data_IF_639356650892
#
_entry.id   IF_639356650892
#
_cell.length_a   1.000
_cell.length_b   1.000
_cell.length_c   1.000
_cell.angle_alpha   90.00
_cell.angle_beta   90.00
_cell.angle_gamma   90.00
#
_symmetry.space_group_name_H-M   'P 1'
#
loop_
_entity.id
_entity.type
_entity.pdbx_description
1 polymer ?
#
# COMPACT_ATOMS: atom_id res chain seq x y z
N UNK A 1 16.43 -6.42 -6.07
CA UNK A 1 15.71 -5.50 -6.19
C UNK A 1 16.27 -3.95 -5.99
N UNK A 2 15.71 -3.15 -7.35
CA UNK A 2 16.20 -1.81 -7.09
C UNK A 2 15.69 -1.08 -5.73
N UNK A 3 16.57 -0.41 -5.33
CA UNK A 3 16.96 0.27 -4.19
C UNK A 3 16.19 2.16 -4.69
N UNK A 4 15.69 2.51 -3.65
CA UNK A 4 15.19 4.34 -3.62
C UNK A 4 15.24 5.16 -2.36
N UNK A 5 15.69 6.26 -1.90
CA UNK A 5 15.03 7.15 -0.90
C UNK A 5 13.75 6.86 -1.20
N UNK A 6 12.90 6.13 0.28
CA UNK A 6 11.67 5.86 0.45
C UNK A 6 11.35 6.64 1.72
N UNK A 7 9.89 7.51 1.90
CA UNK A 7 8.86 8.09 2.75
C UNK A 7 9.54 7.43 3.87
N UNK A 8 9.03 5.64 4.02
CA UNK A 8 8.76 4.73 4.93
C UNK A 8 7.59 5.00 5.56
N UNK A 9 6.82 5.80 5.22
CA UNK A 9 5.39 6.01 6.04
C UNK A 9 4.57 6.75 5.33
N UNK A 10 4.53 6.47 4.11
CA UNK A 10 3.97 7.59 3.31
C UNK A 10 2.20 6.92 2.87
N UNK A 11 1.17 7.81 3.38
CA UNK A 11 -0.73 8.01 3.55
C UNK A 11 -1.07 9.43 3.17
N UNK A 12 -2.37 9.05 3.02
CA UNK A 12 -2.61 10.44 2.58
C UNK A 12 -2.57 11.15 3.66
N UNK A 13 -2.73 11.21 4.87
CA UNK A 13 -2.14 12.26 6.19
C UNK A 13 -0.81 12.67 5.97
N UNK A 14 0.42 11.92 5.21
CA UNK A 14 1.66 12.70 4.89
C UNK A 14 1.27 13.44 3.19
N UNK A 15 0.36 13.79 2.75
CA UNK A 15 -0.01 14.58 1.57
C UNK A 15 -0.71 15.37 1.64
N UNK A 16 -0.50 16.38 0.55
CA UNK A 16 -1.62 17.52 0.67
C UNK A 16 -1.10 17.78 -1.25
N UNK A 17 -2.22 18.41 -1.10
CA UNK A 17 -2.39 19.21 -3.00
C UNK A 17 -1.91 20.30 -2.54
N UNK A 18 -0.97 21.64 -3.64
CA UNK A 18 -0.56 22.73 -2.92
C UNK A 18 -1.67 23.23 -4.26
N UNK A 19 -1.34 24.72 -4.49
CA UNK A 19 -2.58 25.82 -5.65
C UNK A 19 -2.67 25.69 -6.73
N UNK A 20 -1.75 24.93 -6.86
CA UNK A 20 -1.51 24.02 -8.60
C UNK A 20 -1.91 22.77 -8.61
N UNK A 21 -2.23 22.13 -7.41
CA UNK A 21 -2.63 21.25 -7.45
C UNK A 21 -1.80 19.86 -8.16
N UNK A 22 -0.55 20.13 -7.21
CA UNK A 22 0.75 19.17 -7.42
C UNK A 22 0.46 18.65 -5.78
N UNK A 23 1.05 17.24 -6.26
CA UNK A 23 1.15 16.84 -4.50
C UNK A 23 2.42 16.88 -4.22
N UNK A 24 2.18 17.66 -2.79
CA UNK A 24 3.02 17.68 -1.69
C UNK A 24 3.42 16.74 -0.90
N UNK A 25 4.48 16.46 -0.61
CA UNK A 25 4.68 14.89 0.65
C UNK A 25 5.46 15.82 1.46
N UNK A 26 5.06 15.80 2.78
CA UNK A 26 5.60 15.80 4.25
C UNK A 26 5.67 14.82 5.44
N UNK A 27 6.12 15.15 6.44
CA UNK A 27 7.04 14.53 7.15
C UNK A 27 7.86 13.09 6.97
N UNK A 28 8.83 13.38 6.50
CA UNK A 28 9.66 12.39 6.20
C UNK A 28 10.61 12.36 7.14
N UNK A 29 10.41 11.80 8.53
CA UNK A 29 11.34 11.21 9.51
C UNK A 29 11.53 10.13 9.57
N UNK A 30 10.70 9.51 8.78
CA UNK A 30 10.96 8.01 8.39
C UNK A 30 11.31 7.61 7.50
N UNK A 31 12.21 8.70 6.52
CA UNK A 31 12.56 8.41 5.06
C UNK A 31 14.27 7.65 5.31
N UNK A 32 13.75 6.65 4.59
CA UNK A 32 14.92 6.14 4.47
C UNK A 32 15.04 5.31 3.34
N UNK A 33 16.66 4.77 3.04
CA UNK A 33 17.17 4.39 1.76
C UNK A 33 17.02 2.91 2.02
N UNK A 34 16.13 2.15 0.71
CA UNK A 34 15.89 0.64 0.80
C UNK A 34 14.80 0.18 -0.55
N UNK A 35 14.39 -1.13 -0.24
CA UNK A 35 13.60 -1.79 -1.52
C UNK A 35 12.67 -1.18 -1.75
N UNK A 36 12.20 -0.22 -3.25
CA UNK A 36 11.07 0.67 -2.91
C UNK A 36 10.07 -0.29 -3.30
N UNK A 37 9.79 -1.24 -3.36
CA UNK A 37 8.37 -1.74 -3.05
C UNK A 37 7.78 -1.77 -1.32
N UNK A 38 9.04 -1.75 -0.45
CA UNK A 38 8.09 -1.62 0.84
C UNK A 38 7.51 -0.41 1.11
N UNK A 39 7.73 0.93 0.14
CA UNK A 39 7.21 1.89 0.34
C UNK A 39 5.52 2.22 -0.56
N UNK A 40 5.57 1.59 -1.63
CA UNK A 40 4.88 1.24 -2.84
C UNK A 40 3.58 0.27 -2.45
N UNK A 41 3.98 -0.89 -1.46
CA UNK A 41 3.04 -1.65 -1.13
C UNK A 41 2.57 -1.07 -0.03
N UNK A 42 3.18 -0.69 1.32
CA UNK A 42 2.68 0.30 2.10
C UNK A 42 1.35 1.56 2.05
N UNK A 43 2.03 2.26 1.09
CA UNK A 43 1.23 3.24 0.43
C UNK A 43 0.29 3.14 -0.38
N UNK A 44 -0.10 1.29 -1.33
CA UNK A 44 -1.17 1.08 -2.21
C UNK A 44 -1.95 0.47 -0.74
N UNK A 45 -1.82 -0.20 0.16
CA UNK A 45 -2.53 -0.49 1.12
C UNK A 45 -3.63 0.63 1.04
N UNK A 46 -2.36 1.72 1.80
CA UNK A 46 -3.18 2.53 2.82
C UNK A 46 -4.35 3.61 1.34
N UNK A 47 -4.04 3.64 0.20
CA UNK A 47 -4.78 4.14 -0.75
C UNK A 47 -6.12 3.15 -1.13
N UNK A 48 -5.82 1.73 -1.00
CA UNK A 48 -6.92 0.75 -0.47
C UNK A 48 -8.18 1.36 0.59
N UNK A 49 -7.51 1.71 1.74
CA UNK A 49 -7.86 1.61 2.38
C UNK A 49 -8.58 2.93 3.00
N UNK A 50 -10.25 2.50 3.49
CA UNK A 50 -10.43 3.75 3.67
C UNK A 50 -11.07 3.60 5.33
N UNK A 51 -10.54 4.67 6.25
CA UNK A 51 -10.50 4.84 7.43
C UNK A 51 -11.87 5.39 8.37
N UNK A 52 -12.90 6.05 7.51
CA UNK A 52 -14.03 6.60 7.58
C UNK A 52 -15.30 5.05 7.40
N UNK A 53 -15.17 4.67 6.13
CA UNK A 53 -15.79 3.53 5.62
C UNK A 53 -15.55 1.84 6.15
N UNK A 54 -14.02 1.33 6.59
CA UNK A 54 -13.96 0.44 7.35
C UNK A 54 -13.88 -0.65 6.39
N UNK A 55 -13.75 -0.14 5.12
CA UNK A 55 -13.72 -0.81 3.45
C UNK A 55 -12.43 -0.77 2.83
N UNK A 56 -11.99 -1.80 2.31
CA UNK A 56 -10.99 -1.98 1.73
C UNK A 56 -11.52 -1.94 0.29
N UNK A 57 -10.75 -1.20 -0.80
CA UNK A 57 -11.27 -1.33 -1.83
C UNK A 57 -10.22 -2.12 -2.90
N UNK A 58 -10.25 -3.15 -3.38
CA UNK A 58 -9.02 -3.72 -4.25
C UNK A 58 -8.87 -2.52 -5.61
N UNK A 59 -9.68 -1.99 -6.27
CA UNK A 59 -9.63 -1.22 -7.58
C UNK A 59 -9.03 -0.70 -6.98
N UNK A 60 -8.81 0.53 -5.63
CA UNK A 60 -8.13 1.26 -5.78
C UNK A 60 -6.43 1.14 -5.22
N UNK A 61 -6.46 0.18 -4.47
CA UNK A 61 -4.90 -0.51 -4.52
C UNK A 61 -4.45 -0.57 -6.15
N UNK A 62 -5.24 -1.55 -7.12
CA UNK A 62 -4.86 -2.10 -8.20
C UNK A 62 -4.67 -0.54 -9.20
N UNK A 63 -5.19 0.56 -8.86
CA UNK A 63 -5.34 1.87 -9.64
C UNK A 63 -3.82 2.38 -9.23
N UNK A 64 -3.59 2.69 -7.89
CA UNK A 64 -2.05 3.08 -7.37
C UNK A 64 -0.86 2.64 -7.74
N UNK A 65 -0.80 1.19 -7.69
CA UNK A 65 0.22 0.13 -7.95
C UNK A 65 0.14 0.26 -9.84
N UNK A 66 -0.86 0.08 -10.34
CA UNK A 66 -0.70 0.91 -12.13
C UNK A 66 0.08 2.06 -12.55
N UNK A 67 -0.57 3.23 -11.56
CA UNK A 67 0.07 4.08 -11.66
C UNK A 67 1.37 4.82 -11.57
N UNK A 68 1.50 4.15 -10.85
CA UNK A 68 2.95 3.70 -10.19
C UNK A 68 3.62 3.40 -11.36
N UNK A 69 3.55 1.87 -11.84
CA UNK A 69 3.65 1.54 -12.54
C UNK A 69 4.26 1.56 -13.95
N UNK A 70 3.61 2.90 -14.49
CA UNK A 70 3.48 3.31 -15.39
C UNK A 70 4.60 4.60 -15.44
N UNK A 71 4.87 5.31 -14.35
CA UNK A 71 6.28 6.15 -14.30
C UNK A 71 7.27 5.26 -13.71
N UNK A 72 7.50 4.13 -12.78
CA UNK A 72 8.40 3.47 -12.66
C UNK A 72 8.14 2.00 -12.80
N UNK A 73 8.36 1.39 -13.89
CA UNK A 73 8.19 -0.09 -14.11
C UNK A 73 8.80 -1.04 -13.13
N UNK A 74 7.81 -1.67 -12.84
CA UNK A 74 7.89 -3.01 -11.63
C UNK A 74 8.46 -4.10 -12.76
N UNK A 75 9.86 -4.57 -12.61
CA UNK A 75 10.12 -5.76 -12.89
C UNK A 75 9.44 -6.91 -12.25
N UNK A 76 9.68 -8.05 -12.58
CA UNK A 76 8.68 -9.60 -12.82
C UNK A 76 8.83 -10.17 -11.36
N UNK A 77 10.26 -9.37 -10.37
CA UNK A 77 10.31 -10.15 -9.09
C UNK A 77 9.94 -9.20 -8.11
N UNK A 78 9.36 -8.26 -8.31
CA UNK A 78 8.82 -6.96 -7.87
C UNK A 78 7.14 -7.40 -7.62
N UNK A 79 6.64 -7.72 -9.03
CA UNK A 79 4.99 -8.22 -9.29
C UNK A 79 5.07 -9.52 -8.34
N UNK A 80 5.85 -9.79 -8.71
CA UNK A 80 5.96 -11.03 -7.82
C UNK A 80 5.60 -10.98 -6.62
N UNK A 81 6.19 -10.29 -5.81
CA UNK A 81 6.91 -10.16 -4.55
C UNK A 81 5.41 -8.56 -3.19
N UNK A 82 4.72 -8.20 -4.77
CA UNK A 82 3.96 -6.87 -4.19
C UNK A 82 3.16 -7.38 -3.49
N UNK A 83 2.11 -8.93 -3.71
CA UNK A 83 1.21 -8.94 -3.22
C UNK A 83 1.45 -9.73 -1.49
N UNK A 84 2.35 -10.39 -1.69
CA UNK A 84 2.83 -10.77 -0.45
C UNK A 84 3.55 -9.68 0.44
N UNK A 85 3.70 -8.87 0.02
CA UNK A 85 4.29 -7.35 0.81
C UNK A 85 2.84 -6.35 0.95
N UNK A 86 1.92 -6.53 0.41
CA UNK A 86 0.37 -6.20 0.88
C UNK A 86 0.22 -6.85 1.57
N UNK A 87 -0.24 -8.12 2.04
CA UNK A 87 -0.38 -9.03 3.12
C UNK A 87 0.40 -8.56 4.64
N UNK A 88 1.69 -8.60 4.30
CA UNK A 88 2.92 -7.99 5.21
C UNK A 88 2.31 -6.29 5.86
N UNK A 89 2.08 -5.58 5.03
CA UNK A 89 1.83 -4.15 5.46
C UNK A 89 0.45 -4.36 6.40
N UNK A 90 -0.29 -5.00 6.08
CA UNK A 90 -1.88 -4.99 7.05
C UNK A 90 -1.42 -5.63 8.01
N UNK A 91 -0.71 -7.13 8.11
CA UNK A 91 -0.47 -7.99 9.32
C UNK A 91 0.74 -6.35 10.82
N UNK A 92 1.27 -5.66 9.76
CA UNK A 92 2.23 -4.69 10.12
C UNK A 92 1.26 -3.77 11.48
N UNK A 93 0.11 -3.41 10.47
CA UNK A 93 -0.27 -2.20 11.25
C UNK A 93 -1.45 -2.65 11.97
N UNK A 94 -2.10 -4.22 12.02
CA UNK A 94 -2.67 -4.78 12.98
C UNK A 94 -1.65 -4.91 14.12
N UNK A 95 -0.38 -5.60 14.24
CA UNK A 95 0.75 -5.55 15.01
C UNK A 95 1.03 -4.40 15.90
N UNK A 96 0.84 -3.28 15.14
CA UNK A 96 1.17 -1.78 15.65
C UNK A 96 0.03 -1.22 16.32
N UNK A 97 -0.91 -1.24 16.21
CA UNK A 97 -2.41 -1.27 16.91
C UNK A 97 -2.64 -1.76 17.92
N UNK A 98 -1.78 -3.16 18.46
CA UNK A 98 -1.88 -4.13 19.57
C UNK A 98 -1.09 -2.86 20.05
N UNK A 99 0.07 -2.86 20.17
CA UNK A 99 1.06 -2.44 20.95
C UNK A 99 1.72 -1.34 21.20
N UNK A 100 0.25 -0.66 20.52
CA UNK A 100 -0.07 0.66 21.20
C UNK A 100 -0.98 1.39 21.95
N UNK A 101 -1.34 -0.07 22.26
CA UNK A 101 -2.99 -0.26 23.06
C UNK A 101 -4.32 0.39 22.94
N UNK A 102 -4.43 0.08 21.58
CA UNK A 102 -5.60 0.81 21.28
C UNK A 102 -7.28 -0.14 20.86
N UNK A 103 -8.18 0.21 21.53
CA UNK A 103 -9.12 -0.42 21.65
C UNK A 103 -9.36 -1.58 20.49
N UNK A 104 -10.45 -2.25 21.52
CA UNK A 104 -10.83 -4.28 20.52
C UNK A 104 -11.29 -3.32 19.26
N UNK A 105 -12.30 -2.92 19.00
CA UNK A 105 -12.69 -1.71 17.99
C UNK A 105 -11.53 -1.92 16.76
N UNK A 106 -11.10 -0.94 16.27
CA UNK A 106 -9.83 -1.04 15.73
C UNK A 106 -9.24 -2.54 15.11
N UNK A 107 -8.80 -2.96 16.00
CA UNK A 107 -8.37 -4.11 16.08
C UNK A 107 -9.11 -5.49 15.28
N UNK A 108 -10.02 -5.36 15.91
CA UNK A 108 -11.28 -6.61 14.90
C UNK A 108 -11.48 -6.06 13.49
N UNK A 109 -11.14 -4.77 13.26
CA UNK A 109 -11.53 -3.88 12.19
C UNK A 109 -10.11 -4.54 11.20
N UNK A 110 -8.93 -3.77 11.61
CA UNK A 110 -7.58 -4.57 10.79
C UNK A 110 -7.66 -5.92 10.48
N UNK A 111 -8.41 -6.81 11.43
CA UNK A 111 -7.83 -8.23 11.35
C UNK A 111 -8.84 -8.95 10.76
N UNK A 112 -10.63 -7.94 10.09
CA UNK A 112 -11.70 -8.32 9.10
C UNK A 112 -10.84 -8.36 7.58
N UNK A 113 -9.95 -6.91 7.77
CA UNK A 113 -9.82 -6.20 6.48
C UNK A 113 -8.57 -7.24 5.58
N UNK A 114 -7.59 -7.78 6.55
CA UNK A 114 -6.47 -8.42 6.74
C UNK A 114 -7.23 -9.70 6.03
N UNK A 115 -8.31 -10.60 6.68
CA UNK A 115 -9.14 -11.49 6.38
C UNK A 115 -9.43 -11.46 4.65
N UNK A 116 -10.15 -10.51 4.60
CA UNK A 116 -10.54 -9.99 3.25
C UNK A 116 -9.70 -9.70 2.05
N UNK A 117 -8.57 -9.02 2.91
CA UNK A 117 -7.73 -8.70 1.56
C UNK A 117 -6.68 -10.53 1.17
N UNK A 118 -7.16 -11.82 2.24
CA UNK A 118 -6.25 -12.76 1.74
C UNK A 118 -7.74 -13.44 1.32
N UNK A 119 -8.55 -13.19 1.42
CA UNK A 119 -9.45 -13.97 0.27
C UNK A 119 -9.54 -13.72 -0.77
N UNK A 120 -9.57 -12.39 -1.20
CA UNK A 120 -9.50 -11.95 -2.56
C UNK A 120 -8.06 -11.72 -2.99
N UNK A 121 -7.27 -12.32 -2.58
CA UNK A 121 -5.65 -12.76 -2.89
C UNK A 121 -5.50 -12.62 -4.45
N UNK A 122 -6.00 -14.27 -4.87
CA UNK A 122 -5.72 -14.67 -6.17
C UNK A 122 -6.32 -13.34 -7.35
N UNK A 123 -7.66 -12.89 -7.16
CA UNK A 123 -8.87 -11.91 -7.96
C UNK A 123 -7.49 -10.77 -7.90
N UNK A 124 -7.05 -10.23 -6.54
CA UNK A 124 -6.19 -8.52 -6.84
C UNK A 124 -5.09 -9.45 -6.88
N UNK A 125 -4.14 -10.40 -7.17
CA UNK A 125 -3.02 -10.78 -7.91
C UNK A 125 -2.97 -11.03 -9.21
N UNK A 126 -4.25 -11.13 -9.94
CA UNK A 126 -4.55 -11.19 -11.55
C UNK A 126 -4.85 -9.71 -11.78
N UNK A 127 -5.24 -9.06 -10.96
CA UNK A 127 -5.80 -7.58 -11.84
C UNK A 127 -4.38 -7.17 -11.49
N UNK A 128 -3.35 -6.81 -10.20
CA UNK A 128 -2.08 -6.27 -10.54
C UNK A 128 -1.44 -6.71 -11.51
N UNK A 129 -0.94 -8.20 -11.80
CA UNK A 129 -0.27 -8.95 -13.24
C UNK A 129 -0.87 -8.64 -14.53
N UNK A 130 -2.50 -8.17 -14.55
CA UNK A 130 -2.73 -7.59 -15.71
C UNK A 130 -2.69 -6.09 -16.20
N UNK A 131 -2.39 -5.47 -15.27
CA UNK A 131 -2.27 -4.23 -15.57
C UNK A 131 -0.80 -3.37 -15.78
N UNK A 132 0.08 -4.77 -14.72
CA UNK A 132 1.90 -4.39 -14.72
C UNK A 132 2.33 -5.45 -15.49
N UNK A 133 1.85 -6.55 -16.07
CA UNK A 133 2.52 -7.14 -16.94
C UNK A 133 2.87 -6.63 -18.68
N UNK A 134 3.58 -7.50 -19.00
CA UNK A 134 4.42 -7.05 -20.27
C UNK A 134 3.05 -6.69 -21.27
N UNK A 135 3.15 -5.72 -21.97
CA UNK A 135 2.22 -5.34 -22.77
C UNK A 135 0.97 -3.95 -22.27
N UNK A 136 1.13 -3.98 -21.35
CA UNK A 136 0.11 -2.57 -20.18
C UNK A 136 0.83 -1.77 -20.13
#
# INVERSE_FOLDING_TARGET
MPHALLHGALHRDHTALDEQGRVVIFDLEKARWGPRLLDLSRAAYLAGYRTNDEALSPEKIVHFVRSYHRRLPLTDAERALLLPLLLSACLHDLKSLHQEGWAVGPLLRHARLTLELAHNREALDAAIQRYTGPGA
#
